data_IF_023725753871
#
_entry.id   IF_023725753871
#
_cell.length_a   1.000
_cell.length_b   1.000
_cell.length_c   1.000
_cell.angle_alpha   90.00
_cell.angle_beta   90.00
_cell.angle_gamma   90.00
#
_symmetry.space_group_name_H-M   'P 1'
#
loop_
_entity.id
_entity.type
_entity.pdbx_description
1 polymer ?
#
# COMPACT_ATOMS: atom_id res chain seq x y z
N UNK A 1 -30.55 -9.23 9.37
CA UNK A 1 -29.48 -9.18 9.33
C UNK A 1 -29.08 -8.13 8.66
N UNK A 2 -29.11 -6.98 9.66
CA UNK A 2 -28.33 -5.92 8.77
C UNK A 2 -27.37 -5.67 8.31
N UNK A 3 -28.23 -4.68 6.80
CA UNK A 3 -26.41 -4.68 6.30
C UNK A 3 -25.50 -3.17 7.00
N UNK A 4 -24.59 -3.46 7.68
CA UNK A 4 -23.25 -2.82 8.06
C UNK A 4 -22.90 -1.96 7.01
N UNK A 5 -22.95 -0.34 7.53
CA UNK A 5 -22.73 0.76 6.38
C UNK A 5 -21.43 0.08 5.75
N UNK A 6 -21.53 -0.37 3.89
CA UNK A 6 -20.91 -1.04 3.25
C UNK A 6 -19.85 0.28 2.72
N UNK A 7 -18.64 0.50 3.46
CA UNK A 7 -17.74 1.64 3.31
C UNK A 7 -17.10 0.63 1.78
N UNK A 8 -16.75 0.96 1.17
CA UNK A 8 -16.35 0.62 -0.68
C UNK A 8 -15.03 -0.32 0.05
N UNK A 9 -14.94 -1.43 -0.70
CA UNK A 9 -13.68 -2.22 0.04
C UNK A 9 -12.45 -1.71 -0.37
N UNK A 10 -11.76 -1.00 0.05
CA UNK A 10 -10.51 0.11 -0.03
C UNK A 10 -9.77 -0.99 0.77
N UNK A 11 -9.98 -1.23 2.11
CA UNK A 11 -8.43 -2.10 2.79
C UNK A 11 -8.56 -3.07 2.28
N UNK A 12 -9.71 -3.84 2.03
CA UNK A 12 -9.59 -5.27 1.16
C UNK A 12 -8.70 -5.25 -0.32
N UNK A 13 -8.99 -4.45 -0.86
CA UNK A 13 -8.60 -4.32 -2.01
C UNK A 13 -6.69 -4.09 -1.89
N UNK A 14 -6.55 -2.51 -1.23
CA UNK A 14 -5.27 -2.56 -0.66
C UNK A 14 -4.44 -3.83 0.22
N UNK A 15 -5.11 -4.88 0.84
CA UNK A 15 -4.53 -6.21 1.37
C UNK A 15 -3.91 -7.26 0.69
N UNK A 16 -4.85 -7.02 -0.63
CA UNK A 16 -4.98 -7.97 -1.41
C UNK A 16 -3.75 -7.74 -2.13
N UNK A 17 -3.30 -6.92 -2.89
CA UNK A 17 -2.50 -5.91 -3.47
C UNK A 17 -1.15 -6.56 -2.44
N UNK A 18 -0.91 -5.65 -1.49
CA UNK A 18 0.16 -6.31 -0.30
C UNK A 18 0.50 -7.38 -0.26
N UNK A 19 -0.41 -8.82 0.02
CA UNK A 19 0.23 -10.06 0.08
C UNK A 19 0.51 -10.07 -1.47
N UNK A 20 -0.24 -9.96 -2.75
CA UNK A 20 0.79 -9.83 -4.10
C UNK A 20 2.21 -9.50 -4.15
N UNK A 21 2.47 -8.59 -3.57
CA UNK A 21 4.02 -7.57 -3.54
C UNK A 21 4.68 -8.56 -2.35
N UNK A 22 4.44 -8.96 -1.53
CA UNK A 22 4.77 -9.95 -0.51
C UNK A 22 5.12 -11.24 -1.11
N UNK A 23 3.86 -11.99 -1.56
CA UNK A 23 4.19 -12.95 -2.13
C UNK A 23 5.11 -12.98 -3.58
N UNK A 24 5.30 -12.01 -4.36
CA UNK A 24 5.99 -11.70 -5.12
C UNK A 24 7.34 -11.54 -4.90
N UNK A 25 7.66 -10.68 -3.76
CA UNK A 25 9.61 -10.26 -3.23
C UNK A 25 9.74 -11.41 -2.46
N UNK A 26 9.39 -12.47 -1.91
CA UNK A 26 9.44 -14.10 -2.04
C UNK A 26 10.05 -14.76 -2.33
N UNK A 27 9.09 -14.78 -3.53
CA UNK A 27 9.50 -15.57 -4.64
C UNK A 27 10.73 -15.23 -4.96
N UNK A 28 10.55 -13.74 -5.75
CA UNK A 28 12.04 -13.54 -6.13
C UNK A 28 13.54 -13.51 -4.88
N UNK A 29 12.89 -13.94 -3.85
CA UNK A 29 14.57 -14.00 -2.61
C UNK A 29 14.47 -15.73 -2.87
N UNK A 30 13.22 -16.40 -2.53
CA UNK A 30 13.44 -17.60 -2.59
C UNK A 30 14.50 -18.67 -3.63
N UNK A 31 14.45 -17.71 -5.12
CA UNK A 31 15.13 -18.02 -6.19
C UNK A 31 16.61 -17.99 -5.92
N UNK A 32 16.90 -17.47 -5.03
CA UNK A 32 18.81 -17.30 -5.12
C UNK A 32 19.28 -18.62 -4.76
N UNK A 33 20.25 -19.18 -5.69
CA UNK A 33 20.91 -18.10 -6.73
C UNK A 33 20.47 -18.66 -8.33
N UNK A 34 19.46 -19.16 -8.13
CA UNK A 34 19.01 -19.98 -9.51
C UNK A 34 18.28 -18.43 -10.30
N UNK A 35 18.02 -18.68 -11.59
CA UNK A 35 17.70 -17.25 -12.07
C UNK A 35 16.23 -16.97 -12.11
N UNK A 36 15.41 -16.09 -11.28
CA UNK A 36 14.09 -16.53 -11.25
C UNK A 36 13.32 -16.70 -12.52
N UNK A 37 12.23 -16.91 -12.55
CA UNK A 37 11.24 -16.45 -14.11
C UNK A 37 10.27 -15.48 -13.59
N UNK A 38 11.37 -14.07 -14.37
CA UNK A 38 10.49 -12.76 -13.97
C UNK A 38 8.99 -12.84 -14.89
N UNK A 39 8.54 -13.80 -15.02
CA UNK A 39 7.76 -13.42 -15.39
C UNK A 39 6.17 -13.49 -14.84
N UNK A 40 6.72 -14.28 -13.74
CA UNK A 40 5.42 -14.71 -12.69
C UNK A 40 5.31 -13.00 -11.55
N UNK A 41 6.25 -13.03 -10.58
CA UNK A 41 6.98 -11.69 -10.43
C UNK A 41 6.48 -10.32 -11.03
N UNK A 42 6.34 -10.30 -11.74
CA UNK A 42 5.76 -8.54 -12.97
C UNK A 42 4.60 -9.08 -13.43
N UNK A 43 3.77 -9.84 -13.24
CA UNK A 43 2.26 -10.54 -13.29
C UNK A 43 1.65 -9.73 -12.03
N UNK A 44 2.41 -10.52 -10.88
CA UNK A 44 1.69 -10.04 -10.05
C UNK A 44 1.88 -8.48 -9.09
N UNK A 45 3.09 -8.15 -9.54
CA UNK A 45 3.52 -6.40 -9.54
C UNK A 45 2.44 -5.33 -10.18
N UNK A 46 1.79 -5.91 -11.80
CA UNK A 46 0.83 -5.44 -12.49
C UNK A 46 -0.26 -5.45 -11.76
N UNK A 47 -0.95 -6.71 -11.52
CA UNK A 47 -1.98 -6.74 -10.65
C UNK A 47 -1.80 -6.09 -9.53
N UNK A 48 -0.99 -6.21 -8.52
CA UNK A 48 -0.85 -5.51 -7.28
C UNK A 48 -0.89 -3.92 -7.86
N UNK A 49 -0.35 -3.11 -8.77
CA UNK A 49 -0.49 -1.86 -9.07
C UNK A 49 -1.69 -1.54 -8.99
N UNK A 50 -2.17 -1.68 -10.27
CA UNK A 50 -3.51 -2.05 -11.03
C UNK A 50 -4.92 -2.19 -9.78
N UNK A 51 -4.53 -2.68 -8.68
CA UNK A 51 -5.73 -3.13 -7.61
C UNK A 51 -5.66 -1.69 -6.57
N UNK A 52 -3.62 -1.12 -6.17
CA UNK A 52 -3.25 -0.10 -5.41
C UNK A 52 -4.04 1.13 -5.83
N UNK A 53 -4.20 1.17 -7.40
CA UNK A 53 -4.89 2.29 -7.99
C UNK A 53 -6.47 2.43 -7.83
N UNK A 54 -7.16 1.12 -8.02
CA UNK A 54 -8.22 1.25 -7.97
C UNK A 54 -8.51 1.66 -7.00
N UNK A 55 -8.01 0.93 -5.55
CA UNK A 55 -7.85 1.24 -4.10
C UNK A 55 -7.83 3.13 -4.07
N UNK A 56 -7.37 3.58 -4.25
CA UNK A 56 -6.88 5.16 -4.26
C UNK A 56 -7.92 5.87 -4.88
N UNK A 57 -8.33 5.70 -6.21
CA UNK A 57 -9.55 6.13 -7.08
C UNK A 57 -10.48 6.39 -6.35
N UNK A 58 -11.09 4.85 -5.93
CA UNK A 58 -12.19 4.55 -4.83
C UNK A 58 -11.96 5.46 -2.93
N UNK A 59 -10.56 5.50 -2.66
CA UNK A 59 -10.61 6.84 -1.73
C UNK A 59 -11.05 7.81 -2.22
N UNK A 60 -10.36 8.32 -3.30
CA UNK A 60 -10.39 9.95 -3.52
C UNK A 60 -11.67 10.12 -3.86
N UNK A 61 -12.70 9.20 -4.25
CA UNK A 61 -14.32 9.29 -4.30
C UNK A 61 -14.97 9.55 -3.16
N UNK A 62 -14.23 9.54 -2.35
CA UNK A 62 -15.38 9.59 -0.75
C UNK A 62 -15.26 10.90 -0.06
N UNK A 63 -16.62 11.94 -0.34
CA UNK A 63 -16.62 13.21 0.20
C UNK A 63 -16.64 13.13 1.44
N UNK A 64 -17.43 12.43 1.99
CA UNK A 64 -17.66 12.32 3.94
C UNK A 64 -16.50 11.36 4.78
N UNK A 65 -15.47 11.62 4.44
CA UNK A 65 -14.48 10.81 4.97
C UNK A 65 -13.77 11.86 5.97
N UNK A 66 -13.13 10.88 6.76
CA UNK A 66 -12.43 12.38 8.06
C UNK A 66 -10.90 12.18 7.71
N UNK A 67 -10.65 13.35 6.64
CA UNK A 67 -9.70 13.59 5.57
C UNK A 67 -8.61 14.52 6.46
N UNK A 68 -8.77 15.21 7.72
CA UNK A 68 -7.63 15.62 8.40
C UNK A 68 -6.87 14.50 8.88
N UNK A 69 -7.94 13.78 9.66
CA UNK A 69 -6.95 12.64 10.30
C UNK A 69 -6.72 11.81 9.31
N UNK A 70 -7.03 11.07 8.40
CA UNK A 70 -6.65 10.22 7.33
C UNK A 70 -4.62 10.93 6.78
N UNK A 71 -5.10 12.51 6.79
CA UNK A 71 -3.51 13.33 6.07
C UNK A 71 -2.67 12.95 7.17
N UNK A 72 -3.14 13.25 8.08
CA UNK A 72 -2.20 13.30 9.48
C UNK A 72 -1.40 11.92 9.30
N UNK A 73 -2.38 10.88 9.73
CA UNK A 73 -2.02 9.59 10.12
C UNK A 73 -0.94 8.85 8.78
N UNK A 74 -1.70 9.46 7.69
CA UNK A 74 -1.20 9.01 6.00
C UNK A 74 0.27 9.61 5.90
N UNK A 75 0.58 10.65 6.70
CA UNK A 75 1.86 11.48 6.41
C UNK A 75 3.10 10.63 7.08
N UNK A 76 2.71 10.50 8.99
CA UNK A 76 3.64 9.52 9.42
C UNK A 76 4.00 8.74 8.92
N UNK A 77 2.99 7.40 8.92
CA UNK A 77 2.78 6.21 8.35
C UNK A 77 3.63 6.13 7.37
N UNK A 78 3.52 6.96 5.86
CA UNK A 78 4.16 7.58 4.57
C UNK A 78 5.77 7.32 5.19
N UNK A 79 6.00 8.28 6.41
CA UNK A 79 7.59 8.60 6.41
C UNK A 79 8.13 7.47 6.97
N UNK A 80 7.33 6.77 7.92
CA UNK A 80 8.27 5.34 8.30
C UNK A 80 8.01 4.32 7.61
N UNK A 81 7.03 4.48 6.64
CA UNK A 81 7.29 3.26 5.61
C UNK A 81 7.98 3.75 4.51
N UNK A 82 8.95 4.76 4.19
CA UNK A 82 9.55 5.30 3.22
C UNK A 82 10.94 4.70 4.12
N UNK A 83 11.18 5.26 4.96
CA UNK A 83 12.37 4.48 5.98
C UNK A 83 12.67 2.93 5.95
N UNK A 84 11.31 2.67 6.19
CA UNK A 84 11.44 1.01 5.97
C UNK A 84 12.05 0.45 4.79
N UNK A 85 10.82 0.77 3.08
CA UNK A 85 11.11 0.19 2.18
C UNK A 85 12.40 0.95 2.16
N UNK A 86 13.52 1.87 2.22
CA UNK A 86 14.96 2.40 1.71
C UNK A 86 15.72 1.20 3.05
N UNK A 87 15.38 1.11 3.80
CA UNK A 87 16.44 0.00 4.72
C UNK A 87 16.56 -1.28 3.87
N UNK A 88 15.07 -1.85 3.75
CA UNK A 88 15.08 -2.79 2.90
C UNK A 88 16.02 -2.87 1.35
N UNK A 89 15.65 -1.77 0.33
CA UNK A 89 16.37 -1.96 -0.98
C UNK A 89 18.02 -1.58 -0.53
N UNK A 90 18.45 -1.07 0.45
CA UNK A 90 19.80 -1.04 1.11
C UNK A 90 20.41 -2.52 0.96
N UNK A 91 19.18 -3.21 1.48
CA UNK A 91 20.19 -4.86 1.77
C UNK A 91 20.04 -5.76 0.76
N UNK A 92 19.64 -4.99 -0.58
CA UNK A 92 19.17 -5.84 -1.85
C UNK A 92 20.72 -5.18 -2.85
N UNK A 93 20.89 -4.07 -2.02
CA UNK A 93 21.67 -2.91 -3.24
C UNK A 93 22.83 -4.04 -2.57
N UNK A 94 23.46 -3.74 -1.38
CA UNK A 94 24.58 -4.53 -0.69
C UNK A 94 24.63 -5.89 -0.90
N UNK A 95 24.01 -6.72 -0.65
CA UNK A 95 23.67 -7.85 -1.71
C UNK A 95 23.99 -8.37 -2.58
N UNK A 96 24.51 -7.19 -3.79
CA UNK A 96 24.76 -7.53 -5.03
C UNK A 96 23.84 -7.86 -5.81
N UNK A 97 22.53 -7.60 -5.86
CA UNK A 97 21.54 -7.75 -6.43
C UNK A 97 21.21 -6.99 -7.65
N UNK A 98 21.88 -7.08 -8.90
CA UNK A 98 22.23 -6.33 -9.99
C UNK A 98 21.00 -6.82 -10.85
N UNK A 99 20.84 -5.87 -11.96
CA UNK A 99 19.54 -5.81 -13.30
C UNK A 99 18.24 -5.81 -12.84
N UNK A 100 17.92 -6.41 -13.83
CA UNK A 100 16.03 -6.53 -13.73
C UNK A 100 15.70 -7.34 -12.56
N UNK A 101 16.23 -7.79 -12.07
CA UNK A 101 15.45 -8.21 -10.11
C UNK A 101 15.60 -7.51 -9.71
N UNK A 102 16.47 -6.49 -9.07
CA UNK A 102 16.58 -5.64 -8.75
C UNK A 102 15.64 -4.31 -8.71
N UNK A 103 15.08 -4.17 -9.72
CA UNK A 103 14.21 -3.12 -10.65
C UNK A 103 12.64 -3.48 -10.22
N UNK A 104 12.51 -4.61 -10.16
CA UNK A 104 11.34 -5.55 -9.82
C UNK A 104 11.41 -5.49 -8.49
N UNK A 105 12.02 -5.69 -7.77
CA UNK A 105 12.00 -6.09 -5.68
C UNK A 105 12.00 -4.40 -5.57
N UNK A 106 12.46 -2.97 -5.80
CA UNK A 106 12.50 -2.17 -5.49
C UNK A 106 10.46 -1.59 -6.45
N UNK A 107 10.38 -1.78 -7.09
CA UNK A 107 9.11 -1.34 -7.40
C UNK A 107 7.70 -1.94 -6.75
N UNK A 108 8.20 -3.31 -6.50
CA UNK A 108 7.42 -4.09 -5.77
C UNK A 108 7.23 -3.19 -3.86
N UNK A 109 8.73 -3.24 -3.46
CA UNK A 109 9.08 -2.04 -2.15
C UNK A 109 8.72 -0.61 -2.39
N UNK A 110 8.21 -0.22 -3.47
CA UNK A 110 7.60 1.30 -3.93
C UNK A 110 5.82 1.03 -3.25
N UNK A 111 5.08 0.15 -4.33
CA UNK A 111 3.64 -0.96 -3.39
C UNK A 111 3.65 -0.66 -2.00
N UNK A 112 4.56 -1.69 -1.54
CA UNK A 112 4.43 -2.18 -0.02
C UNK A 112 4.27 -0.22 0.40
N UNK A 113 5.35 -0.08 0.23
CA UNK A 113 5.61 1.53 0.50
C UNK A 113 4.07 2.40 0.64
N UNK A 114 3.28 1.85 -0.33
CA UNK A 114 2.22 2.89 -0.40
C UNK A 114 0.56 2.20 0.18
N UNK A 115 0.64 0.71 -0.19
CA UNK A 115 -0.14 -0.24 0.46
C UNK A 115 -0.70 -0.13 2.05
N UNK A 116 0.49 0.25 2.82
CA UNK A 116 0.73 -0.48 4.38
C UNK A 116 0.21 1.23 5.16
N UNK A 117 0.69 2.47 4.45
CA UNK A 117 -0.13 3.69 4.82
C UNK A 117 -1.52 3.97 4.29
N UNK A 118 -1.66 3.63 3.39
CA UNK A 118 -2.69 3.37 3.05
C UNK A 118 -3.95 2.66 4.05
N UNK A 119 -3.59 1.69 3.99
CA UNK A 119 -4.74 0.91 4.93
C UNK A 119 -4.18 1.18 6.67
N UNK A 120 -3.29 1.52 7.01
CA UNK A 120 -3.30 2.05 8.62
C UNK A 120 -4.20 3.36 8.48
N UNK A 121 -3.87 4.20 7.41
CA UNK A 121 -4.85 5.65 7.79
C UNK A 121 -6.03 5.37 7.62
N UNK A 122 -6.79 5.13 6.43
CA UNK A 122 -8.50 4.56 6.10
C UNK A 122 -9.01 3.65 7.03
N UNK A 123 -7.88 2.74 7.98
CA UNK A 123 -8.53 2.45 8.93
C UNK A 123 -8.86 2.83 10.15
N UNK A 124 -7.28 4.08 10.50
CA UNK A 124 -7.65 5.16 11.62
C UNK A 124 -9.02 6.19 11.26
N UNK A 125 -9.14 6.58 9.72
CA UNK A 125 -10.34 7.74 9.57
C UNK A 125 -11.67 7.04 9.29
N UNK A 126 -11.73 5.66 9.03
CA UNK A 126 -13.33 5.06 8.94
C UNK A 126 -13.59 5.40 10.69
N UNK A 127 -13.27 5.05 11.88
CA UNK A 127 -13.19 4.99 12.92
C UNK A 127 -13.48 6.20 13.76
N UNK A 128 -12.65 7.34 13.19
CA UNK A 128 -12.77 8.68 13.31
C UNK A 128 -13.91 9.31 13.71
N UNK A 129 -14.71 10.05 14.55
CA UNK A 129 -15.64 10.67 15.01
C UNK A 129 -15.57 12.22 13.85
N UNK A 130 -16.71 12.05 12.68
CA UNK A 130 -16.42 13.52 12.41
C UNK A 130 -16.35 14.76 13.29
N UNK A 131 -15.11 15.71 12.99
CA UNK A 131 -14.74 16.83 14.13
C UNK A 131 -16.33 17.54 13.63
N UNK A 132 -16.96 18.55 14.43
CA UNK A 132 -18.23 19.30 15.13
C UNK A 132 -18.03 19.77 13.83
N UNK A 133 -18.59 20.08 12.62
CA UNK A 133 -19.12 20.94 12.12
C UNK A 133 -19.18 22.31 12.40
N UNK A 134 -18.48 23.12 12.62
CA UNK A 134 -19.24 24.57 13.11
C UNK A 134 -20.20 25.20 13.00
N UNK A 135 -21.07 25.36 13.80
CA UNK A 135 -22.45 25.81 13.35
C UNK A 135 -22.41 27.11 12.74
N UNK A 136 -23.46 27.40 12.13
CA UNK A 136 -23.84 28.97 11.37
C UNK A 136 -23.38 29.82 12.34
N UNK A 137 -22.96 30.67 12.43
CA UNK A 137 -23.54 32.29 13.12
C UNK A 137 -24.43 32.70 13.33
N UNK A 138 -25.75 32.53 13.95
CA UNK A 138 -26.80 33.23 13.64
C UNK A 138 -26.33 34.93 13.75
#
# INVERSE_FOLDING_TARGET
MSNENRFPPITQLATVSLAGVVVGGILMASYAPRRPPLLVPTLLLGLSVVLLIVAVVMLARLNDFAWTTFMKVARWAQLAYIVVAGMIEFSFVRNHTRGAPLLLVTAMLVVFALDVPLIIATTVARYATPGPKAAPAG
#
